data_IF_450866489393
#
_entry.id   IF_450866489393
#
_cell.length_a   1.000
_cell.length_b   1.000
_cell.length_c   1.000
_cell.angle_alpha   90.00
_cell.angle_beta   90.00
_cell.angle_gamma   90.00
#
_symmetry.space_group_name_H-M   'P 1'
#
loop_
_entity.id
_entity.type
_entity.pdbx_description
1 polymer ?
#
# COMPACT_ATOMS: atom_id res chain seq x y z
N UNK A 1 10.78 6.94 -21.94
CA UNK A 1 11.00 6.78 -20.58
C UNK A 1 9.46 6.76 -19.86
N UNK A 2 9.33 5.47 -19.11
CA UNK A 2 7.99 5.53 -18.70
C UNK A 2 8.04 5.98 -17.47
N UNK A 3 7.78 6.76 -16.98
CA UNK A 3 7.08 6.87 -15.28
C UNK A 3 6.63 5.64 -15.04
N UNK A 4 7.28 4.85 -14.57
CA UNK A 4 6.56 3.55 -13.68
C UNK A 4 6.35 4.27 -12.44
N UNK A 5 4.91 4.08 -11.63
CA UNK A 5 4.67 4.06 -10.32
C UNK A 5 5.30 2.98 -9.93
N UNK A 6 6.75 3.25 -8.95
CA UNK A 6 7.36 1.66 -8.55
C UNK A 6 6.64 1.45 -7.13
N UNK A 7 5.74 0.63 -6.68
CA UNK A 7 4.78 0.36 -5.86
C UNK A 7 5.98 -0.45 -4.70
N UNK A 8 6.66 -0.91 -5.18
CA UNK A 8 8.02 -1.39 -4.32
C UNK A 8 9.04 -0.52 -3.64
N UNK A 9 8.58 0.86 -4.20
CA UNK A 9 9.27 1.91 -3.07
C UNK A 9 8.43 2.47 -2.67
N UNK A 10 7.36 2.87 -2.75
CA UNK A 10 5.97 2.78 -2.14
C UNK A 10 5.60 2.12 -1.04
N UNK A 11 5.90 0.44 -0.82
CA UNK A 11 5.38 -0.42 0.07
C UNK A 11 7.26 -0.43 1.10
N UNK A 12 8.01 0.00 0.50
CA UNK A 12 9.16 0.47 1.02
C UNK A 12 9.26 1.59 2.48
N UNK A 13 8.66 2.27 1.53
CA UNK A 13 7.91 3.53 2.32
C UNK A 13 7.14 3.59 3.51
N UNK A 14 6.02 2.38 3.02
CA UNK A 14 4.95 2.48 4.01
C UNK A 14 5.69 1.50 4.98
N UNK A 15 6.47 0.31 4.69
CA UNK A 15 6.68 -0.07 5.91
C UNK A 15 7.85 0.75 7.09
N UNK A 16 8.91 1.68 6.46
CA UNK A 16 9.56 2.46 6.74
C UNK A 16 8.66 3.22 7.80
N UNK A 17 7.66 3.69 7.46
CA UNK A 17 6.54 4.60 8.26
C UNK A 17 7.08 6.14 7.34
N UNK A 18 7.50 6.27 6.41
CA UNK A 18 7.62 7.24 5.23
C UNK A 18 6.74 7.47 4.69
N UNK A 19 5.31 6.76 4.77
CA UNK A 19 4.02 6.99 4.27
C UNK A 19 3.13 5.96 5.69
N UNK A 20 1.74 6.67 6.12
CA UNK A 20 0.56 5.91 6.52
C UNK A 20 -0.23 4.75 5.39
N UNK A 21 -0.14 5.36 4.26
CA UNK A 21 -0.86 4.33 3.50
C UNK A 21 -0.73 4.67 1.95
N UNK A 22 -1.23 3.74 1.35
CA UNK A 22 -0.73 3.80 -0.01
C UNK A 22 -2.30 3.74 -0.88
N UNK A 23 -2.52 4.35 -1.54
CA UNK A 23 -3.88 4.54 -2.77
C UNK A 23 -3.23 3.80 -4.06
N UNK A 24 -3.80 2.33 -3.94
CA UNK A 24 -3.81 1.41 -5.33
C UNK A 24 -5.03 1.91 -6.02
N UNK A 25 -5.04 2.18 -7.32
CA UNK A 25 -6.23 1.78 -8.34
C UNK A 25 -5.94 0.54 -9.05
N UNK A 26 -7.80 -0.09 -9.02
CA UNK A 26 -7.36 -1.48 -9.72
C UNK A 26 -6.46 -1.29 -10.85
N UNK A 27 -6.54 -0.49 -11.89
CA UNK A 27 -5.84 -0.20 -13.24
C UNK A 27 -4.24 -0.52 -12.89
N UNK A 28 -4.04 -0.31 -11.64
CA UNK A 28 -2.30 -0.53 -11.59
C UNK A 28 -2.38 -1.47 -9.83
N UNK A 29 -3.56 -2.61 -10.09
CA UNK A 29 -3.21 -3.55 -9.41
C UNK A 29 -2.02 -4.79 -9.36
N UNK A 30 -1.92 -4.58 -10.90
CA UNK A 30 -0.87 -5.39 -11.29
C UNK A 30 0.40 -5.74 -10.97
N UNK A 31 0.56 -4.25 -11.10
CA UNK A 31 1.98 -3.86 -11.01
C UNK A 31 2.36 -3.92 -9.04
N UNK A 32 0.96 -3.06 -8.50
CA UNK A 32 1.44 -3.96 -6.56
C UNK A 32 1.21 -4.79 -6.31
N UNK A 33 0.52 -6.05 -7.09
CA UNK A 33 0.66 -7.36 -6.30
C UNK A 33 2.02 -8.29 -6.83
N UNK A 34 2.97 -7.52 -8.14
CA UNK A 34 4.25 -7.71 -8.84
C UNK A 34 5.33 -7.65 -7.27
N UNK A 35 4.87 -6.31 -6.63
CA UNK A 35 5.68 -5.36 -5.39
C UNK A 35 5.67 -6.34 -4.47
N UNK A 36 4.36 -6.37 -4.25
CA UNK A 36 2.98 -7.17 -3.07
C UNK A 36 4.20 -8.80 -2.94
N UNK A 37 3.87 -9.28 -4.22
CA UNK A 37 4.84 -10.58 -3.99
C UNK A 37 5.93 -10.87 -3.32
N UNK A 38 6.51 -10.05 -3.80
CA UNK A 38 8.02 -10.07 -3.02
C UNK A 38 8.31 -9.34 -2.19
N UNK A 39 7.21 -8.79 -1.24
CA UNK A 39 7.37 -8.17 -0.12
C UNK A 39 6.96 -8.93 1.38
N UNK A 40 8.17 -9.60 2.03
CA UNK A 40 7.92 -10.40 2.95
C UNK A 40 7.21 -10.08 4.01
N UNK A 41 6.69 -8.89 4.18
CA UNK A 41 5.83 -8.23 5.41
C UNK A 41 4.58 -8.29 4.92
N UNK A 42 4.30 -8.60 3.53
CA UNK A 42 2.88 -8.90 2.80
C UNK A 42 1.66 -9.07 4.13
N UNK A 43 1.96 -9.80 5.04
CA UNK A 43 1.05 -10.74 6.19
C UNK A 43 0.31 -8.84 6.96
N UNK A 44 1.52 -8.30 6.93
CA UNK A 44 0.75 -6.79 7.65
C UNK A 44 0.38 -5.96 6.49
N UNK A 45 0.32 -6.45 5.72
CA UNK A 45 -0.43 -4.94 4.65
C UNK A 45 -1.98 -5.32 4.44
N UNK A 46 -2.53 -4.25 5.21
CA UNK A 46 -4.07 -4.46 5.33
C UNK A 46 -5.18 -3.59 3.82
N UNK A 47 -5.57 -4.40 3.00
CA UNK A 47 -5.89 -3.91 1.90
C UNK A 47 -7.70 -3.40 2.26
N UNK A 48 -7.97 -1.98 2.11
CA UNK A 48 -9.05 -1.54 2.23
C UNK A 48 -10.00 -1.14 0.86
N UNK A 49 -11.18 -2.05 0.73
CA UNK A 49 -11.34 -1.42 -0.62
C UNK A 49 -12.33 -0.25 -0.33
N UNK A 50 -12.64 0.86 -1.27
CA UNK A 50 -13.44 2.12 -0.85
C UNK A 50 -14.42 1.72 -1.86
N UNK A 51 -15.55 2.52 -1.59
CA UNK A 51 -16.66 2.72 -2.47
C UNK A 51 -16.27 3.41 -3.71
N UNK A 52 -15.75 3.05 -4.95
CA UNK A 52 -15.68 3.72 -6.05
C UNK A 52 -14.44 2.65 -6.83
N UNK A 53 -13.72 1.76 -6.26
CA UNK A 53 -13.18 0.84 -7.03
C UNK A 53 -11.71 0.49 -6.72
N UNK A 54 -10.98 2.31 -5.61
CA UNK A 54 -10.04 2.42 -5.12
C UNK A 54 -9.69 1.14 -3.90
N UNK A 55 -8.23 0.62 -4.01
CA UNK A 55 -8.01 0.18 -2.24
C UNK A 55 -7.04 1.11 -1.82
N UNK A 56 -7.45 1.25 0.00
CA UNK A 56 -6.29 1.67 0.10
C UNK A 56 -5.48 0.82 1.15
N UNK A 57 -4.31 0.57 1.29
CA UNK A 57 -3.63 -0.34 1.02
C UNK A 57 -2.49 0.22 2.75
N UNK A 58 -2.80 -0.10 4.37
CA UNK A 58 -2.14 0.21 5.48
C UNK A 58 -1.06 -0.57 5.73
N UNK A 59 0.10 -0.39 6.12
CA UNK A 59 0.90 -1.31 6.78
C UNK A 59 0.30 -1.40 8.56
N UNK A 60 -0.12 -2.77 8.88
CA UNK A 60 -0.17 -2.42 10.37
C UNK A 60 1.13 -2.69 11.26
N UNK A 61 1.75 -1.44 11.20
CA UNK A 61 2.35 -0.82 12.29
C UNK A 61 1.49 -0.85 13.82
N UNK A 62 1.96 -1.30 14.89
CA UNK A 62 1.45 -1.38 15.74
C UNK A 62 0.39 0.55 16.46
N UNK A 63 0.73 1.61 15.43
CA UNK A 63 0.32 2.67 16.04
C UNK A 63 -0.81 2.89 15.06
N UNK A 64 -1.83 2.38 14.74
CA UNK A 64 -3.21 2.34 14.33
C UNK A 64 -4.20 2.67 15.31
N UNK A 65 -3.88 3.95 16.18
CA UNK A 65 -4.11 4.75 17.27
C UNK A 65 -4.34 5.96 16.80
N UNK A 66 -5.03 6.97 15.98
CA UNK A 66 -5.45 8.12 15.32
C UNK A 66 -5.64 8.50 13.78
N UNK A 67 -7.38 8.21 13.80
CA UNK A 67 -7.88 9.46 13.22
C UNK A 67 -9.49 8.78 13.53
N UNK A 68 -9.90 8.89 15.00
CA UNK A 68 -10.84 9.64 14.96
C UNK A 68 -10.76 11.06 15.88
N UNK A 69 -10.91 12.25 14.64
CA UNK A 69 -11.76 13.26 15.42
C UNK A 69 -12.20 14.24 14.56
#
# INVERSE_FOLDING_TARGET
>A
MADKVDYAEQLKQLESGAIDKIEVQPANFMDFQTAYMNFDRRKRVIGTANQGGMVTYVFEHDEADKKTE
#
